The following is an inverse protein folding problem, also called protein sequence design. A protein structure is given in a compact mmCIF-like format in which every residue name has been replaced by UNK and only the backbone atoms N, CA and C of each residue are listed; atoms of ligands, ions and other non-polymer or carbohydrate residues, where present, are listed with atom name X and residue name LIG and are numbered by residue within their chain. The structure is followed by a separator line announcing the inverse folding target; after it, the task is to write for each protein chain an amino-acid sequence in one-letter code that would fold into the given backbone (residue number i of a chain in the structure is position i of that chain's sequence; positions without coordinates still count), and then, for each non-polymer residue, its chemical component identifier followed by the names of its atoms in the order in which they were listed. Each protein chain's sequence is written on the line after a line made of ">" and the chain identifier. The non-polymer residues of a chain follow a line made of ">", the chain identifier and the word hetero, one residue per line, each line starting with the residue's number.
data_IF_722072098431
#
_entry.id   IF_722072098431
#
_cell.length_a   1.000
_cell.length_b   1.000
_cell.length_c   1.000
_cell.angle_alpha   90.00
_cell.angle_beta   90.00
_cell.angle_gamma   90.00
#
_symmetry.space_group_name_H-M   'P 1'
#
loop_
_entity.id
_entity.type
_entity.pdbx_description
1 polymer ?
#
# COMPACT_ATOMS: atom_id res chain seq x y z
N UNK A 1 51.39 25.88 -10.03
CA UNK A 1 50.10 25.57 -9.31
C UNK A 1 48.81 25.08 -9.58
N UNK A 2 47.88 25.92 -10.86
CA UNK A 2 47.09 25.57 -11.12
C UNK A 2 46.61 24.15 -11.53
N UNK A 3 47.29 23.23 -12.34
CA UNK A 3 47.45 22.02 -12.69
C UNK A 3 46.13 20.93 -11.54
N UNK A 4 46.72 21.25 -10.04
CA UNK A 4 46.45 20.00 -9.03
C UNK A 4 44.92 20.58 -8.71
N UNK A 5 45.14 22.13 -8.45
CA UNK A 5 43.36 22.55 -8.19
C UNK A 5 42.22 21.83 -9.19
N UNK A 6 42.62 22.16 -10.59
CA UNK A 6 41.58 21.48 -11.14
C UNK A 6 41.52 20.16 -11.43
N UNK A 7 42.46 19.31 -11.13
CA UNK A 7 41.90 17.84 -10.83
C UNK A 7 41.35 17.59 -9.59
N UNK A 8 41.03 18.18 -8.40
CA UNK A 8 40.36 17.92 -7.69
C UNK A 8 38.84 18.17 -7.76
N UNK A 9 39.21 19.36 -8.77
CA UNK A 9 37.52 20.15 -8.29
C UNK A 9 36.90 18.86 -9.54
N UNK A 10 37.53 18.41 -10.78
CA UNK A 10 36.61 17.48 -11.37
C UNK A 10 36.52 16.34 -10.89
N UNK A 11 37.36 15.96 -9.63
CA UNK A 11 37.17 14.40 -9.24
C UNK A 11 35.88 14.79 -8.11
N UNK A 12 35.70 15.76 -7.64
CA UNK A 12 34.56 16.11 -6.32
C UNK A 12 33.36 16.12 -6.98
N UNK A 13 33.04 17.07 -8.60
CA UNK A 13 31.88 16.76 -9.15
C UNK A 13 31.78 15.61 -10.34
N UNK A 14 32.53 14.64 -10.40
CA UNK A 14 31.72 13.73 -10.79
C UNK A 14 31.60 12.88 -9.76
N UNK A 15 31.98 12.62 -8.61
CA UNK A 15 31.64 11.61 -7.27
C UNK A 15 30.17 12.26 -6.93
N UNK A 16 29.84 13.55 -6.77
CA UNK A 16 28.53 14.02 -6.71
C UNK A 16 27.45 13.82 -7.99
N UNK A 17 28.17 13.92 -8.58
CA UNK A 17 27.11 13.31 -9.96
C UNK A 17 26.38 12.09 -10.07
N UNK A 18 27.52 10.87 -9.55
CA UNK A 18 27.38 9.53 -9.36
C UNK A 18 26.39 9.35 -8.02
N UNK A 19 26.68 10.18 -6.69
CA UNK A 19 26.13 10.03 -5.76
C UNK A 19 24.49 10.56 -5.97
N UNK A 20 24.61 11.82 -6.66
CA UNK A 20 23.30 12.40 -6.79
C UNK A 20 22.23 11.29 -8.14
N UNK A 21 22.81 10.51 -8.85
CA UNK A 21 22.23 9.21 -9.50
C UNK A 21 21.95 7.97 -8.55
N UNK A 22 23.23 7.71 -8.17
CA UNK A 22 23.04 6.96 -7.26
C UNK A 22 21.30 6.92 -5.86
N UNK A 23 21.16 8.26 -5.66
CA UNK A 23 20.00 8.60 -4.66
C UNK A 23 19.09 8.80 -5.86
N UNK A 24 19.08 8.81 -6.33
CA UNK A 24 17.68 8.78 -7.78
C UNK A 24 17.58 7.73 -7.97
N UNK A 25 18.23 6.67 -8.21
CA UNK A 25 18.01 4.94 -8.19
C UNK A 25 17.31 4.37 -7.21
N UNK A 26 17.94 5.00 -6.10
CA UNK A 26 17.58 4.74 -4.53
C UNK A 26 15.99 5.51 -4.41
N UNK A 27 16.05 6.27 -4.50
CA UNK A 27 14.65 6.93 -4.45
C UNK A 27 13.43 6.48 -5.49
N UNK A 28 13.44 5.96 -6.35
CA UNK A 28 12.62 5.57 -7.38
C UNK A 28 12.41 3.57 -7.41
N UNK A 29 13.16 3.39 -7.20
CA UNK A 29 12.83 1.90 -6.44
C UNK A 29 11.86 2.08 -5.12
N UNK A 30 11.68 2.59 -4.10
CA UNK A 30 11.00 3.14 -3.54
C UNK A 30 9.39 3.47 -3.64
N UNK A 31 9.32 3.84 -5.50
CA UNK A 31 8.13 4.40 -5.72
C UNK A 31 7.55 3.17 -6.83
N UNK A 32 7.82 1.50 -6.76
CA UNK A 32 7.34 1.04 -7.11
C UNK A 32 5.95 0.87 -6.96
N UNK A 33 5.02 0.95 -7.56
CA UNK A 33 3.86 0.83 -8.05
C UNK A 33 3.10 -0.12 -6.95
N UNK A 34 2.17 0.33 -5.99
CA UNK A 34 1.79 -0.70 -5.13
C UNK A 34 1.35 -1.72 -6.13
N UNK A 35 1.76 -3.61 -6.08
CA UNK A 35 1.12 -4.13 -6.82
C UNK A 35 -0.45 -4.62 -6.23
N UNK A 36 -1.15 -3.57 -5.83
CA UNK A 36 -2.66 -3.58 -5.15
C UNK A 36 -3.98 -2.84 -6.22
N UNK A 37 -4.67 -3.03 -6.35
CA UNK A 37 -5.48 -2.90 -7.29
C UNK A 37 -6.62 -2.16 -6.65
N UNK A 38 -6.94 -0.50 -5.90
CA UNK A 38 -7.36 -0.17 -4.98
C UNK A 38 -8.97 0.07 -5.61
N UNK A 39 -9.80 -0.50 -4.81
CA UNK A 39 -11.35 -1.10 -4.93
C UNK A 39 -11.95 0.14 -4.96
N UNK A 40 -11.56 1.28 -3.69
CA UNK A 40 -12.19 2.64 -2.78
C UNK A 40 -10.85 2.84 -1.51
N UNK A 41 -10.45 3.84 -1.82
CA UNK A 41 -9.71 4.46 -0.70
C UNK A 41 -9.89 5.78 0.12
N UNK A 42 -11.54 6.31 -0.15
CA UNK A 42 -12.73 7.33 0.47
C UNK A 42 -11.95 8.68 0.23
N UNK A 43 -10.70 8.70 -0.43
CA UNK A 43 -10.07 10.03 -0.14
C UNK A 43 -10.67 11.05 -1.04
N UNK A 44 -12.08 10.72 -0.89
CA UNK A 44 -13.35 12.05 -1.30
C UNK A 44 -14.25 12.75 0.05
N UNK A 45 -15.19 13.60 -0.59
CA UNK A 45 -16.06 13.96 0.32
C UNK A 45 -17.59 13.37 0.44
N UNK A 46 -17.63 12.94 -0.77
CA UNK A 46 -19.53 11.83 -1.32
C UNK A 46 -18.86 10.63 -1.14
N UNK A 47 -20.02 9.59 -1.44
CA UNK A 47 -19.63 8.11 -1.18
C UNK A 47 -20.13 7.80 -3.04
N UNK A 48 -19.88 8.97 -3.84
CA UNK A 48 -20.20 8.61 -5.27
C UNK A 48 -18.51 8.79 -6.20
N UNK A 49 -18.64 8.00 -7.64
CA UNK A 49 -17.38 8.08 -8.02
C UNK A 49 -16.15 7.81 -7.14
N UNK A 50 -16.65 6.42 -6.76
CA UNK A 50 -15.05 6.17 -6.05
C UNK A 50 -13.90 5.43 -7.05
N UNK A 51 -13.06 5.42 -6.09
CA UNK A 51 -11.53 4.90 -6.92
C UNK A 51 -11.22 3.80 -7.62
N UNK A 52 -11.97 2.65 -7.97
CA UNK A 52 -11.72 1.64 -8.62
C UNK A 52 -12.84 1.72 -9.87
N UNK A 53 -13.89 2.41 -9.56
CA UNK A 53 -14.81 2.54 -10.54
C UNK A 53 -14.91 3.25 -11.68
N UNK A 54 -15.42 3.10 -12.93
CA UNK A 54 -16.28 3.69 -14.08
C UNK A 54 -17.32 4.90 -12.91
N UNK A 55 -17.27 5.83 -13.57
CA UNK A 55 -17.83 7.17 -13.53
C UNK A 55 -19.50 6.56 -13.54
N UNK A 56 -19.66 7.36 -12.11
CA UNK A 56 -20.95 6.93 -11.94
C UNK A 56 -21.64 5.76 -10.91
N UNK A 57 -20.61 5.09 -10.47
CA UNK A 57 -20.47 3.91 -9.29
C UNK A 57 -20.85 4.75 -8.25
N UNK A 58 -21.64 3.78 -6.99
CA UNK A 58 -21.78 4.68 -5.56
C UNK A 58 -21.78 3.85 -4.71
N UNK A 59 -21.53 3.92 -3.49
CA UNK A 59 -22.07 2.96 -2.30
C UNK A 59 -23.28 4.12 -2.23
N UNK A 60 -23.96 2.65 -1.60
CA UNK A 60 -25.68 2.63 -1.27
C UNK A 60 -26.07 1.43 -0.64
N UNK A 61 -27.16 1.67 0.50
CA UNK A 61 -27.37 0.40 1.03
C UNK A 61 -29.28 0.70 1.24
N UNK A 62 -29.71 -0.79 1.56
CA UNK A 62 -30.62 -0.98 1.77
C UNK A 62 -31.03 -1.77 3.19
N UNK A 63 -31.98 -0.42 3.72
CA UNK A 63 -31.96 -1.31 4.80
C UNK A 63 -31.41 -1.43 6.45
N UNK A 64 -30.17 -1.54 6.49
CA UNK A 64 -28.81 -2.08 6.98
C UNK A 64 -28.54 -1.00 8.13
N UNK A 65 -28.47 0.17 7.41
CA UNK A 65 -27.67 1.52 7.95
C UNK A 65 -28.59 2.32 9.07
N UNK A 66 -28.21 2.84 9.91
CA UNK A 66 -28.43 3.64 10.36
C UNK A 66 -28.01 5.46 10.10
N UNK A 67 -26.46 5.51 9.28
CA UNK A 67 -26.29 6.46 8.70
C UNK A 67 -24.76 4.95 8.44
N UNK A 68 -24.26 6.10 6.70
CA UNK A 68 -22.90 6.06 6.18
C UNK A 68 -22.85 7.03 5.46
N UNK A 69 -21.49 7.59 6.01
CA UNK A 69 -20.88 9.07 5.62
C UNK A 69 -18.97 9.35 5.53
N UNK A 70 -18.28 9.47 4.69
CA UNK A 70 -17.06 9.62 4.63
C UNK A 70 -16.83 10.87 5.81
N UNK A 71 -15.51 10.31 7.00
CA UNK A 71 -15.06 10.64 8.09
C UNK A 71 -13.33 10.38 8.46
N UNK A 72 -12.57 11.41 8.46
CA UNK A 72 -11.63 11.46 8.03
C UNK A 72 -10.60 10.11 6.97
N UNK A 73 -11.33 10.95 5.57
CA UNK A 73 -10.92 9.75 4.47
C UNK A 73 -11.08 8.17 5.01
N UNK A 74 -12.06 7.63 5.30
CA UNK A 74 -12.88 6.17 5.66
C UNK A 74 -13.97 6.25 5.70
N UNK A 75 -14.64 5.35 5.19
CA UNK A 75 -16.19 5.11 5.12
C UNK A 75 -16.17 4.56 6.64
N UNK A 76 -17.11 5.34 7.80
CA UNK A 76 -17.96 5.30 8.43
C UNK A 76 -19.49 4.60 8.38
N UNK A 77 -19.31 3.77 8.76
CA UNK A 77 -20.73 2.63 8.81
C UNK A 77 -21.51 2.58 10.03
N UNK A 78 -22.56 3.40 10.25
CA UNK A 78 -23.36 2.68 11.29
C UNK A 78 -24.53 2.05 11.13
N UNK A 79 -24.70 0.53 11.95
CA UNK A 79 -25.74 -0.01 11.55
C UNK A 79 -26.20 -0.56 12.80
N UNK A 80 -27.92 -0.87 12.48
CA UNK A 80 -28.40 -1.02 13.68
C UNK A 80 -29.83 -1.63 13.61
N UNK A 81 -30.01 -2.49 12.13
CA UNK A 81 -30.70 -3.72 11.80
C UNK A 81 -30.61 -4.44 10.44
N UNK A 82 -30.96 -5.42 9.90
CA UNK A 82 -30.90 -6.34 9.00
C UNK A 82 -30.74 -5.31 7.96
N UNK A 83 -29.53 -5.45 7.28
CA UNK A 83 -30.13 -5.36 6.12
C UNK A 83 -28.58 -5.27 4.96
N UNK A 84 -28.02 -4.57 4.03
CA UNK A 84 -27.28 -4.32 3.30
C UNK A 84 -26.39 -3.03 3.17
N UNK A 85 -25.04 -2.28 2.94
CA UNK A 85 -24.36 -1.34 2.63
C UNK A 85 -23.40 -1.95 1.54
N UNK A 86 -23.29 -1.19 0.58
CA UNK A 86 -22.51 -2.15 -0.84
C UNK A 86 -21.83 -0.99 -1.73
N UNK A 87 -21.77 -1.48 -2.96
CA UNK A 87 -21.84 -1.08 -4.09
C UNK A 87 -21.65 -1.95 -5.40
N UNK A 88 -21.65 -1.53 -6.56
CA UNK A 88 -21.60 -2.10 -7.88
C UNK A 88 -20.75 -0.86 -8.86
N UNK A 89 -19.73 -1.19 -9.15
CA UNK A 89 -18.89 -0.54 -10.11
C UNK A 89 -17.29 -1.31 -10.36
N UNK A 90 -17.78 -1.73 -12.04
CA UNK A 90 -16.65 -2.59 -12.41
C UNK A 90 -15.47 -2.85 -12.42
N UNK A 91 -14.96 -3.32 -11.50
CA UNK A 91 -13.42 -3.39 -11.49
C UNK A 91 -13.41 -5.17 -12.05
N UNK A 92 -12.43 -4.97 -12.75
CA UNK A 92 -11.97 -6.72 -12.47
C UNK A 92 -9.93 -6.75 -11.70
N UNK A 93 -11.12 -7.78 -10.66
CA UNK A 93 -9.75 -8.28 -10.07
C UNK A 93 -9.32 -9.74 -10.30
N UNK A 94 -9.65 -10.15 -11.37
CA UNK A 94 -9.45 -11.52 -11.52
C UNK A 94 -7.87 -12.17 -11.71
N UNK A 95 -6.93 -10.98 -11.26
CA UNK A 95 -5.63 -10.81 -11.62
C UNK A 95 -4.79 -11.61 -10.12
N UNK A 96 -5.73 -11.24 -8.97
CA UNK A 96 -5.02 -10.79 -7.28
C UNK A 96 -5.72 -12.12 -6.83
N UNK A 97 -4.98 -12.59 -5.66
CA UNK A 97 -5.14 -13.51 -5.15
C UNK A 97 -5.96 -13.26 -3.69
N UNK A 98 -5.84 -12.06 -2.88
CA UNK A 98 -6.44 -11.72 -1.68
C UNK A 98 -7.30 -10.09 -2.36
N UNK A 99 -8.37 -9.84 -0.98
CA UNK A 99 -9.09 -9.35 -0.64
C UNK A 99 -8.48 -8.66 0.72
N UNK A 100 -8.44 -7.36 0.30
CA UNK A 100 -7.28 -6.51 1.54
C UNK A 100 -8.63 -5.23 2.07
N UNK A 101 -8.92 -5.44 3.66
CA UNK A 101 -9.61 -4.60 3.61
C UNK A 101 -8.95 -3.55 5.26
N UNK A 102 -8.46 -2.76 5.33
CA UNK A 102 -8.14 -2.04 5.80
C UNK A 102 -9.01 -1.38 6.65
N UNK A 103 -9.70 -1.89 7.95
CA UNK A 103 -10.74 -1.41 8.69
C UNK A 103 -10.29 -1.64 10.60
N UNK A 104 -11.29 -1.03 10.95
CA UNK A 104 -11.41 -0.81 13.02
C UNK A 104 -13.03 -1.17 13.09
N UNK A 105 -13.28 -1.36 14.36
CA UNK A 105 -14.73 -1.30 14.88
C UNK A 105 -14.75 -0.26 16.02
N UNK A 106 -15.57 0.06 16.38
CA UNK A 106 -16.02 1.07 18.03
C UNK A 106 -15.64 0.29 19.46
N UNK A 107 -16.37 -1.32 19.25
CA UNK A 107 -15.93 -1.75 20.13
C UNK A 107 -15.23 -2.89 20.06
N UNK A 108 -14.71 -3.37 18.71
CA UNK A 108 -13.71 -4.60 18.66
C UNK A 108 -14.73 -5.89 18.41
N UNK A 109 -14.99 -7.09 17.37
CA UNK A 109 -15.50 -8.04 17.37
C UNK A 109 -16.91 -7.87 16.30
N UNK A 110 -17.01 -6.12 15.67
CA UNK A 110 -18.01 -6.57 14.71
C UNK A 110 -18.03 -6.80 13.24
N UNK A 111 -16.75 -7.61 13.25
CA UNK A 111 -16.84 -8.62 11.81
C UNK A 111 -17.58 -9.86 11.88
N UNK A 112 -18.21 -10.65 13.76
CA UNK A 112 -19.36 -11.55 13.42
C UNK A 112 -21.11 -10.86 12.86
N UNK A 113 -20.95 -9.76 13.24
CA UNK A 113 -22.18 -8.78 13.19
C UNK A 113 -22.71 -9.11 11.35
N UNK A 114 -21.74 -9.11 10.59
CA UNK A 114 -22.15 -8.92 9.15
C UNK A 114 -21.19 -10.09 8.22
N UNK A 115 -21.81 -10.27 6.91
CA UNK A 115 -21.47 -11.31 5.90
C UNK A 115 -21.12 -10.21 4.86
N UNK A 116 -19.58 -10.53 4.23
CA UNK A 116 -19.11 -10.32 2.96
C UNK A 116 -19.50 -10.71 2.03
N UNK A 117 -20.28 -10.07 1.01
CA UNK A 117 -21.01 -10.60 -0.32
C UNK A 117 -20.05 -10.21 -1.46
N UNK A 118 -20.40 -10.85 -2.76
CA UNK A 118 -20.11 -9.98 -4.07
C UNK A 118 -20.47 -10.26 -4.66
N UNK A 119 -20.80 -9.51 -6.20
CA UNK A 119 -20.92 -9.87 -7.38
C UNK A 119 -20.47 -9.77 -8.52
N UNK A 120 -20.55 -10.97 -9.23
CA UNK A 120 -19.92 -11.19 -10.40
C UNK A 120 -20.87 -10.71 -11.88
N UNK A 121 -20.77 -9.70 -12.35
CA UNK A 121 -21.70 -9.37 -13.30
C UNK A 121 -22.95 -8.93 -12.42
N UNK A 122 -24.10 -9.34 -13.09
CA UNK A 122 -25.29 -8.88 -12.10
C UNK A 122 -25.78 -9.90 -11.27
N UNK A 123 -25.20 -10.68 -10.74
CA UNK A 123 -25.65 -11.96 -10.11
C UNK A 123 -25.01 -11.35 -8.43
N UNK A 124 -25.60 -11.19 -7.46
CA UNK A 124 -24.78 -11.62 -6.04
C UNK A 124 -25.04 -12.68 -5.65
N UNK A 125 -23.39 -13.22 -4.93
CA UNK A 125 -23.01 -14.29 -4.47
C UNK A 125 -22.75 -14.23 -2.89
N UNK A 126 -23.32 -15.04 -2.26
CA UNK A 126 -23.51 -15.45 -0.68
C UNK A 126 -22.41 -15.90 -0.57
N UNK A 127 -21.72 -15.54 0.28
CA UNK A 127 -20.31 -16.71 1.10
C UNK A 127 -21.12 -17.54 2.25
N UNK A 128 -22.13 -17.11 2.63
CA UNK A 128 -22.48 -17.83 4.00
C UNK A 128 -21.42 -18.42 5.13
N UNK A 129 -20.76 -16.86 5.55
CA UNK A 129 -19.93 -17.01 6.50
C UNK A 129 -20.08 -15.18 6.92
N UNK A 130 -19.95 -15.23 8.28
CA UNK A 130 -19.87 -13.95 8.92
C UNK A 130 -18.10 -13.19 8.10
N UNK A 131 -18.12 -12.44 8.13
CA UNK A 131 -16.39 -11.42 7.80
C UNK A 131 -15.29 -12.16 9.07
N UNK A 132 -15.76 -12.00 10.42
CA UNK A 132 -14.99 -12.90 11.30
C UNK A 132 -14.20 -14.41 10.66
N UNK A 133 -15.65 -15.11 10.71
CA UNK A 133 -15.17 -16.40 9.91
C UNK A 133 -14.59 -16.76 8.83
N UNK A 134 -15.27 -15.98 7.63
CA UNK A 134 -14.01 -15.37 6.34
C UNK A 134 -12.62 -15.07 6.29
N UNK A 135 -12.26 -13.87 7.24
CA UNK A 135 -11.33 -13.51 7.23
C UNK A 135 -10.48 -14.29 8.20
N UNK A 136 -11.19 -15.18 9.40
CA UNK A 136 -9.58 -15.76 10.11
C UNK A 136 -9.37 -14.93 11.03
N UNK A 137 -9.76 -13.35 11.31
CA UNK A 137 -9.19 -12.50 11.94
C UNK A 137 -10.03 -11.01 12.68
N UNK A 138 -10.27 -11.29 13.79
CA UNK A 138 -11.37 -10.17 14.67
C UNK A 138 -11.22 -9.23 13.89
N UNK A 139 -12.00 -7.85 13.57
CA UNK A 139 -12.01 -6.47 13.71
C UNK A 139 -11.32 -5.84 15.27
N UNK A 140 -10.69 -5.08 15.55
CA UNK A 140 -9.70 -4.65 16.88
C UNK A 140 -10.44 -3.44 16.56
N UNK A 141 -10.03 -2.59 18.06
CA UNK A 141 -10.76 -1.69 17.80
C UNK A 141 -9.57 -0.17 17.14
N UNK A 142 -8.27 -0.56 16.80
CA UNK A 142 -7.41 -0.05 16.10
C UNK A 142 -7.36 -0.59 14.23
N UNK A 143 -6.72 0.31 13.15
CA UNK A 143 -6.66 -0.16 12.29
C UNK A 143 -6.15 -1.06 11.56
N UNK A 144 -6.66 -2.43 11.14
CA UNK A 144 -5.34 -3.21 10.65
C UNK A 144 -6.23 -3.62 9.40
N UNK A 145 -5.14 -4.18 8.47
CA UNK A 145 -5.55 -4.86 7.04
C UNK A 145 -5.74 -6.54 7.56
N UNK A 146 -6.68 -6.98 6.98
CA UNK A 146 -7.17 -7.62 6.86
C UNK A 146 -7.21 -8.62 5.32
N UNK A 147 -6.84 -9.68 5.37
CA UNK A 147 -6.41 -10.14 4.16
C UNK A 147 -7.42 -11.40 3.97
N UNK A 148 -8.31 -11.46 3.33
CA UNK A 148 -9.24 -12.57 2.75
C UNK A 148 -8.78 -13.31 1.41
N UNK A 149 -8.39 -14.62 1.73
CA UNK A 149 -7.83 -15.82 0.31
C UNK A 149 -9.19 -15.76 0.00
N UNK A 150 -9.29 -15.59 -1.88
CA UNK A 150 -10.25 -15.51 -2.11
C UNK A 150 -10.66 -17.00 -2.87
N UNK A 151 -9.30 -17.58 -3.01
CA UNK A 151 -9.17 -19.31 -3.67
C UNK A 151 -9.99 -20.10 -2.10
N UNK A 152 -9.38 -19.54 -1.30
CA UNK A 152 -9.21 -20.65 -0.17
C UNK A 152 -10.87 -20.16 0.60
N UNK A 153 -11.80 -19.26 0.38
CA UNK A 153 -12.99 -19.28 0.57
C UNK A 153 -13.67 -18.87 -0.37
N UNK A 154 -13.30 -19.77 -1.89
CA UNK A 154 -14.28 -20.11 -2.87
C UNK A 154 -15.03 -18.77 -3.32
N UNK A 155 -14.45 -18.05 -3.43
CA UNK A 155 -14.55 -16.23 -4.12
C UNK A 155 -14.44 -16.64 -5.40
N UNK A 156 -14.99 -15.83 -6.40
CA UNK A 156 -14.85 -16.44 -7.67
C UNK A 156 -13.59 -15.14 -7.85
N UNK A 157 -13.14 -15.67 -9.04
CA UNK A 157 -12.51 -14.41 -10.08
C UNK A 157 -13.63 -13.49 -10.53
N UNK A 158 -12.75 -11.75 -10.91
CA UNK A 158 -13.63 -10.87 -11.92
C UNK A 158 -14.70 -9.93 -11.02
N UNK A 159 -14.56 -10.55 -9.38
CA UNK A 159 -15.44 -9.30 -8.18
C UNK A 159 -16.07 -7.94 -8.89
N UNK A 160 -17.46 -7.52 -9.06
CA UNK A 160 -17.29 -6.42 -9.97
C UNK A 160 -17.74 -5.69 -8.84
N UNK A 161 -18.71 -6.06 -7.68
CA UNK A 161 -19.28 -5.32 -6.41
C UNK A 161 -18.89 -6.49 -5.16
N UNK A 162 -18.95 -5.19 -4.26
CA UNK A 162 -19.17 -6.12 -2.77
C UNK A 162 -19.94 -5.54 -1.80
N UNK A 163 -20.68 -5.92 -1.14
CA UNK A 163 -21.92 -5.87 -0.15
C UNK A 163 -21.57 -6.29 1.27
N UNK A 164 -21.77 -5.36 2.69
CA UNK A 164 -21.71 -5.81 3.55
C UNK A 164 -23.32 -5.89 3.85
N UNK A 165 -23.47 -6.93 4.20
CA UNK A 165 -24.57 -7.39 4.27
C UNK A 165 -24.56 -7.80 6.60
N UNK A 166 -25.49 -7.07 6.67
CA UNK A 166 -25.62 -7.15 8.42
C UNK A 166 -27.21 -7.84 8.77
N UNK A 167 -26.74 -8.69 9.72
CA UNK A 167 -27.62 -9.33 10.76
C UNK A 167 -28.88 -9.20 11.53
N UNK A 168 -29.81 -9.70 11.75
CA UNK A 168 -30.71 -9.06 12.51
C UNK A 168 -30.63 -9.30 14.10
N UNK A 169 -30.89 -8.02 14.63
CA UNK A 169 -30.86 -7.87 16.15
C UNK A 169 -28.94 -7.57 16.18
N UNK A 170 -28.37 -7.17 15.05
CA UNK A 170 -26.77 -6.44 15.49
C UNK A 170 -26.88 -5.05 15.24
N UNK A 171 -25.97 -4.23 16.41
CA UNK A 171 -26.02 -3.12 15.89
C UNK A 171 -24.58 -2.87 16.25
N UNK A 172 -23.88 -1.45 15.38
CA UNK A 172 -22.33 -0.91 15.52
C UNK A 172 -22.02 -0.08 14.58
N UNK A 173 -20.60 0.00 14.65
CA UNK A 173 -19.95 0.92 13.69
C UNK A 173 -18.86 0.29 13.63
N UNK A 174 -18.20 0.19 12.33
CA UNK A 174 -17.20 0.45 11.58
C UNK A 174 -16.49 1.52 10.97
N UNK A 175 -15.66 1.58 10.45
CA UNK A 175 -14.88 2.21 9.74
C UNK A 175 -13.29 1.61 9.02
N UNK A 176 -13.74 1.93 7.56
CA UNK A 176 -13.06 1.23 6.66
C UNK A 176 -11.77 2.31 5.63
N UNK A 177 -10.65 2.28 6.07
CA UNK A 177 -9.77 3.40 5.09
C UNK A 177 -9.75 2.75 3.66
N UNK A 178 -9.41 1.74 3.70
CA UNK A 178 -9.08 1.09 1.89
C UNK A 178 -9.67 -0.04 1.63
N UNK A 179 -10.26 -0.05 0.78
CA UNK A 179 -10.42 -1.85 -0.16
C UNK A 179 -9.41 -2.22 -1.20
N UNK A 180 -8.64 -2.80 -1.10
CA UNK A 180 -8.13 -3.43 -2.21
C UNK A 180 -7.66 -4.89 -3.04
N UNK A 181 -7.38 -5.04 -3.70
CA UNK A 181 -7.14 -6.59 -4.04
C UNK A 181 -5.45 -6.29 -4.57
N UNK A 182 -5.08 -7.58 -3.91
CA UNK A 182 -3.08 -7.75 -3.85
C UNK A 182 -3.06 -9.21 -4.32
N UNK A 183 -1.52 -9.58 -4.40
CA UNK A 183 -1.39 -10.57 -4.26
C UNK A 183 -0.27 -10.98 -3.29
N UNK A 184 -0.05 -9.80 -2.13
CA UNK A 184 0.60 -9.85 -0.84
C UNK A 184 -0.36 -10.73 0.34
N UNK A 185 -0.10 -11.66 1.34
CA UNK A 185 -1.14 -12.13 2.33
C UNK A 185 -0.87 -10.81 3.40
N UNK A 186 -0.06 -10.09 3.44
CA UNK A 186 0.28 -8.94 4.30
C UNK A 186 1.88 -9.93 5.36
N UNK A 187 2.05 -10.95 4.99
CA UNK A 187 3.61 -11.23 5.88
C UNK A 187 4.54 -10.46 4.87
N UNK A 188 5.19 -9.84 5.57
CA UNK A 188 6.92 -9.68 5.06
C UNK A 188 7.35 -10.53 4.45
N UNK A 189 7.41 -10.28 2.93
CA UNK A 189 8.28 -11.24 2.21
C UNK A 189 9.45 -11.73 3.06
N UNK A 190 9.75 -13.09 3.51
CA UNK A 190 10.81 -13.03 4.15
C UNK A 190 11.75 -13.01 3.40
N UNK A 191 13.09 -12.55 3.73
CA UNK A 191 14.17 -12.29 2.73
C UNK A 191 14.33 -13.56 1.78
N UNK A 192 14.59 -13.85 0.78
CA UNK A 192 14.94 -15.08 0.15
C UNK A 192 16.17 -15.15 0.67
N UNK A 193 16.47 -16.08 1.66
CA UNK A 193 17.60 -17.00 2.22
C UNK A 193 18.74 -16.91 1.10
N UNK A 194 19.56 -16.70 1.11
CA UNK A 194 20.52 -16.47 -0.23
C UNK A 194 21.73 -17.54 0.59
N UNK A 195 21.42 -18.68 -0.13
CA UNK A 195 22.18 -19.91 0.40
C UNK A 195 23.43 -19.34 0.49
N UNK A 196 24.35 -19.11 1.49
CA UNK A 196 26.00 -18.69 1.83
C UNK A 196 26.66 -19.49 0.74
N UNK A 197 27.29 -18.87 0.11
CA UNK A 197 28.29 -19.40 -1.19
C UNK A 197 29.27 -19.85 -0.12
N UNK A 198 29.81 -20.88 0.18
CA UNK A 198 30.88 -21.21 1.12
C UNK A 198 32.45 -20.85 0.46
N UNK A 199 32.59 -19.67 1.45
CA UNK A 199 34.21 -19.56 1.55
C UNK A 199 34.68 -19.42 2.63
N UNK A 200 35.85 -20.13 2.52
CA UNK A 200 36.86 -20.99 3.58
C UNK A 200 37.74 -20.16 3.98
N UNK A 201 38.06 -19.99 5.50
CA UNK A 201 38.89 -19.27 6.23
C UNK A 201 39.62 -18.58 6.16
N UNK A 202 39.97 -17.14 6.72
CA UNK A 202 40.68 -16.55 6.98
C UNK A 202 41.46 -15.55 8.70
N UNK A 203 41.88 -16.34 8.94
CA UNK A 203 42.21 -16.33 10.93
C UNK A 203 42.13 -14.90 11.33
N UNK A 204 41.80 -15.05 12.45
CA UNK A 204 41.83 -14.18 13.95
C UNK A 204 43.38 -13.25 14.07
N UNK A 205 43.73 -12.76 14.53
CA UNK A 205 42.71 -11.72 16.07
C UNK A 205 43.86 -10.27 15.93
N UNK A 206 43.85 -9.49 16.92
CA UNK A 206 42.85 -9.08 18.24
C UNK A 206 42.52 -7.88 18.71
N UNK A 207 41.52 -7.95 19.55
CA UNK A 207 41.11 -6.79 20.51
C UNK A 207 41.44 -5.72 20.76
N UNK A 208 41.07 -4.84 21.05
CA UNK A 208 40.77 -4.14 22.38
C UNK A 208 39.49 -3.25 23.03
N UNK A 209 39.50 -2.54 24.03
CA UNK A 209 38.26 -2.77 24.71
C UNK A 209 37.74 -0.92 25.36
N UNK A 210 36.47 -0.99 26.09
CA UNK A 210 36.47 0.20 26.80
C UNK A 210 35.53 1.03 25.69
N UNK A 211 34.39 1.07 26.73
CA UNK A 211 33.54 1.18 27.63
C UNK A 211 32.29 1.86 27.65
N UNK A 212 31.15 1.96 28.18
CA UNK A 212 29.90 2.15 29.07
C UNK A 212 29.25 3.69 28.74
N UNK A 213 28.18 3.29 28.94
CA UNK A 213 26.99 4.19 29.29
C UNK A 213 26.52 5.50 29.29
N UNK A 214 24.79 6.04 28.65
CA UNK A 214 24.35 5.93 29.43
C UNK A 214 22.26 6.83 28.65
N UNK A 215 21.65 5.76 29.15
CA UNK A 215 19.88 6.72 28.62
C UNK A 215 19.61 8.03 29.55
N UNK A 216 18.44 8.72 29.23
CA UNK A 216 17.42 8.42 29.63
C UNK A 216 16.23 8.96 28.70
N UNK A 217 15.11 7.58 29.19
CA UNK A 217 13.79 8.61 28.94
C UNK A 217 13.24 9.20 28.11
N UNK A 218 12.21 9.18 26.90
CA UNK A 218 10.84 9.58 27.24
C UNK A 218 10.18 11.22 27.20
N UNK A 219 9.55 11.61 26.20
CA UNK A 219 8.17 12.61 26.30
C UNK A 219 7.73 12.01 25.22
N UNK A 220 6.18 11.69 25.17
CA UNK A 220 5.03 11.82 24.55
C UNK A 220 4.70 12.65 23.89
N UNK A 221 4.32 12.62 22.75
CA UNK A 221 3.70 13.72 21.44
C UNK A 221 3.24 13.58 20.07
N UNK A 222 1.93 13.78 20.30
CA UNK A 222 1.05 12.93 19.24
C UNK A 222 1.49 13.70 17.63
N UNK A 223 1.57 12.37 16.36
CA UNK A 223 2.15 12.58 15.87
C UNK A 223 0.92 12.27 14.83
N UNK A 224 -0.47 13.11 14.50
CA UNK A 224 -1.19 12.46 13.02
C UNK A 224 -0.52 12.37 11.97
N UNK A 225 -0.16 11.21 11.80
CA UNK A 225 0.73 10.99 10.39
C UNK A 225 -0.04 11.26 9.53
N UNK A 226 -0.14 12.52 8.50
CA UNK A 226 -0.09 12.37 7.34
C UNK A 226 -0.04 11.59 6.38
N UNK A 227 -0.99 10.68 5.83
CA UNK A 227 -0.77 9.85 4.84
C UNK A 227 -0.35 9.89 3.26
N UNK A 228 0.04 10.25 2.32
CA UNK A 228 0.61 10.67 1.44
C UNK A 228 0.51 10.03 0.03
N UNK A 229 -0.48 9.89 0.06
CA UNK A 229 -0.73 8.90 -1.41
C UNK A 229 -2.29 9.60 -1.83
N UNK A 230 -2.07 10.29 -2.85
CA UNK A 230 -2.40 10.52 -4.41
C UNK A 230 -1.00 10.19 -5.20
N UNK A 231 -1.81 8.55 -5.17
CA UNK A 231 -0.96 7.94 -6.24
C UNK A 231 -1.49 8.34 -7.62
N UNK A 232 -1.60 9.37 -8.04
CA UNK A 232 -1.99 9.92 -9.52
C UNK A 232 -0.97 9.03 -10.37
N UNK A 233 -0.95 8.55 -11.22
CA UNK A 233 -0.10 7.47 -11.71
C UNK A 233 0.81 8.33 -12.83
N UNK A 234 1.02 8.98 -12.33
CA UNK A 234 2.88 9.98 -12.87
C UNK A 234 3.28 8.95 -13.54
N UNK A 235 3.00 8.69 -14.46
CA UNK A 235 4.47 7.53 -15.32
C UNK A 235 5.90 7.48 -14.96
N UNK A 236 5.91 7.02 -14.17
CA UNK A 236 7.40 6.70 -13.83
C UNK A 236 8.19 6.52 -14.93
N UNK A 237 7.42 5.38 -15.99
CA UNK A 237 8.55 5.06 -17.16
C UNK A 237 8.91 6.66 -17.98
N UNK A 238 8.00 7.36 -17.99
CA UNK A 238 8.21 8.85 -18.62
C UNK A 238 9.48 9.33 -18.19
N UNK A 239 9.30 9.94 -16.33
CA UNK A 239 10.30 10.36 -16.03
C UNK A 239 11.88 9.23 -15.58
N UNK A 240 11.71 8.29 -15.53
CA UNK A 240 12.68 7.45 -15.63
C UNK A 240 13.51 7.45 -17.56
N UNK A 241 12.99 7.52 -18.60
CA UNK A 241 13.37 7.79 -19.74
C UNK A 241 13.63 9.10 -19.73
N UNK A 242 13.30 9.84 -19.31
CA UNK A 242 13.34 11.38 -18.60
C UNK A 242 14.96 11.41 -18.69
N UNK A 243 15.42 10.76 -17.32
CA UNK A 243 16.03 11.07 -16.61
C UNK A 243 17.55 9.97 -16.94
N UNK A 244 17.16 9.01 -18.03
CA UNK A 244 17.70 8.21 -18.41
C UNK A 244 18.50 8.80 -19.81
N UNK A 245 17.73 9.92 -20.76
CA UNK A 245 18.31 10.29 -21.81
C UNK A 245 18.85 12.05 -21.76
N UNK A 246 18.99 12.16 -20.39
CA UNK A 246 19.05 13.76 -19.75
C UNK A 246 20.63 13.32 -19.21
N UNK A 247 21.17 11.94 -18.53
CA UNK A 247 21.92 11.02 -18.33
C UNK A 247 23.19 10.81 -19.22
N UNK A 248 22.15 10.46 -20.50
CA UNK A 248 23.50 9.98 -21.21
C UNK A 248 24.06 11.16 -22.18
N UNK A 249 23.00 12.26 -22.18
CA UNK A 249 23.34 13.55 -23.31
C UNK A 249 24.51 14.07 -22.71
N UNK A 250 24.57 14.05 -20.94
CA UNK A 250 25.83 14.58 -20.29
C UNK A 250 26.66 14.23 -20.43
N UNK A 251 27.12 12.74 -20.32
CA UNK A 251 28.00 12.04 -20.21
C UNK A 251 28.86 12.04 -22.03
N UNK A 252 27.75 12.35 -22.72
CA UNK A 252 28.18 12.64 -24.26
C UNK A 252 29.13 13.58 -24.21
N UNK A 253 28.18 14.45 -23.60
CA UNK A 253 28.98 16.01 -23.47
C UNK A 253 30.38 16.14 -22.97
N UNK A 254 30.41 15.45 -21.89
CA UNK A 254 32.01 15.47 -21.24
C UNK A 254 32.76 14.98 -21.89
N UNK A 255 32.97 13.67 -22.78
CA UNK A 255 33.29 12.99 -23.19
C UNK A 255 34.10 14.07 -24.62
N UNK A 256 32.88 14.53 -25.17
CA UNK A 256 33.60 15.43 -26.46
C UNK A 256 34.19 16.61 -26.04
N UNK A 257 34.23 16.82 -25.20
CA UNK A 257 34.65 18.44 -24.31
C UNK A 257 36.15 17.51 -23.94
N UNK A 258 36.30 16.58 -23.27
CA UNK A 258 37.76 15.63 -23.22
C UNK A 258 38.75 14.82 -24.54
N UNK A 259 37.80 15.41 -25.42
CA UNK A 259 38.43 14.72 -27.15
C UNK A 259 38.68 16.15 -27.77
N UNK A 260 37.94 17.41 -27.51
CA UNK A 260 38.80 18.52 -28.00
C UNK A 260 39.82 19.15 -27.07
N UNK A 261 40.41 18.94 -25.95
CA UNK A 261 41.28 19.23 -25.04
C UNK A 261 42.72 18.62 -25.25
N UNK A 262 42.95 17.48 -25.84
CA UNK A 262 43.62 16.16 -26.76
C UNK A 262 43.96 17.04 -27.85
#
# INVERSE_FOLDING_TARGET
>A
MTSLLKKKSFKLSLSLLVALNLLFVTGLTAMAASDNLVFDNYNRATLSDFAGAKVGAQWTGGDAGKSATIEDNALKLEYASKGWFGTGGGIDASEYKYLKITIKGASGGEGADFDLNYAVGETVKTIGKNFADLSGVAITKDYKDIYIDLAANKIDKGIQALHFNFQDGKSGTIWIDDISFTNSNGKKAEPAKVEPKKEEPKKEEPKKDDGEKSEPAATDGAGAEANPKTGDTMNVTLYGLIALLSGGAALAFAIKLRRAKS
#
